data_IF_594388187946
#
_entry.id   IF_594388187946
#
_cell.length_a   1.000
_cell.length_b   1.000
_cell.length_c   1.000
_cell.angle_alpha   90.00
_cell.angle_beta   90.00
_cell.angle_gamma   90.00
#
_symmetry.space_group_name_H-M   'P 1'
#
loop_
_entity.id
_entity.type
_entity.pdbx_description
1 polymer ?
#
# COMPACT_ATOMS: atom_id res chain seq x y z
N UNK A 1 -6.20 9.04 -9.41
CA UNK A 1 -7.02 7.40 -8.76
C UNK A 1 -6.51 7.18 -7.25
N UNK A 2 -6.77 5.87 -6.73
CA UNK A 2 -6.76 5.46 -5.39
C UNK A 2 -5.27 4.39 -5.79
N UNK A 3 -4.35 4.42 -5.38
CA UNK A 3 -3.11 3.14 -5.09
C UNK A 3 -2.64 3.03 -4.19
N UNK A 4 -2.97 1.22 -3.81
CA UNK A 4 -2.73 0.78 -2.60
C UNK A 4 -1.18 0.31 -2.61
N UNK A 5 0.02 0.08 -2.09
CA UNK A 5 0.98 -0.46 -1.87
C UNK A 5 0.61 -1.53 -0.93
N UNK A 6 0.82 -3.00 -1.55
CA UNK A 6 0.74 -3.66 -0.19
C UNK A 6 2.48 -4.08 0.01
N UNK A 7 2.74 -3.95 1.25
CA UNK A 7 4.40 -4.08 2.45
C UNK A 7 3.89 -5.14 3.12
N UNK A 8 5.11 -5.54 3.63
CA UNK A 8 4.84 -6.28 4.80
C UNK A 8 4.65 -5.62 6.22
N UNK A 9 5.31 -4.44 6.17
CA UNK A 9 5.54 -3.46 7.40
C UNK A 9 5.50 -2.68 7.32
N UNK A 10 4.25 -1.65 7.42
CA UNK A 10 4.81 -0.29 7.51
C UNK A 10 5.72 0.40 8.07
N UNK A 11 6.01 -0.10 9.50
CA UNK A 11 6.56 0.42 10.57
C UNK A 11 7.97 0.37 9.87
N UNK A 12 8.08 -1.17 9.35
CA UNK A 12 9.61 -1.11 8.50
C UNK A 12 10.01 0.02 7.54
N UNK A 13 8.90 0.25 6.61
CA UNK A 13 9.12 1.39 5.04
C UNK A 13 10.25 2.27 5.55
N UNK A 14 10.54 2.30 4.86
CA UNK A 14 12.11 3.09 4.72
C UNK A 14 12.29 3.91 2.90
N UNK A 15 12.36 5.46 3.15
CA UNK A 15 12.70 6.07 2.06
C UNK A 15 13.25 5.32 0.87
N UNK A 16 14.22 4.12 0.94
CA UNK A 16 15.31 3.45 0.22
C UNK A 16 14.19 2.65 -0.51
N UNK A 17 13.50 2.08 0.04
CA UNK A 17 12.82 1.01 -0.46
C UNK A 17 11.73 1.27 -1.78
N UNK A 18 11.97 0.71 -3.45
CA UNK A 18 11.00 0.92 -4.19
C UNK A 18 9.55 1.13 -4.06
N UNK A 19 8.89 0.74 -3.25
CA UNK A 19 7.61 0.99 -2.46
C UNK A 19 6.98 2.37 -2.46
N UNK A 20 8.21 3.03 -1.08
CA UNK A 20 8.35 4.05 -0.86
C UNK A 20 8.45 5.21 -2.25
N UNK A 21 9.52 4.79 -3.15
CA UNK A 21 9.79 5.92 -4.00
C UNK A 21 8.57 6.02 -4.94
N UNK A 22 7.99 4.33 -5.22
CA UNK A 22 6.80 4.51 -6.07
C UNK A 22 5.92 5.71 -5.81
N UNK A 23 5.35 5.17 -4.34
CA UNK A 23 4.48 5.76 -3.73
C UNK A 23 4.59 7.65 -3.64
N UNK A 24 6.07 7.96 -3.75
CA UNK A 24 6.16 9.19 -3.64
C UNK A 24 5.66 10.20 -5.68
N UNK A 25 5.90 8.71 -6.29
CA UNK A 25 6.14 9.29 -7.44
C UNK A 25 4.42 9.56 -8.07
N UNK A 26 3.71 8.85 -7.50
CA UNK A 26 2.32 8.40 -8.05
C UNK A 26 1.90 9.92 -6.89
N UNK A 27 1.87 10.40 -6.04
CA UNK A 27 1.36 11.47 -5.12
C UNK A 27 1.83 12.39 -5.84
N UNK A 28 2.98 12.72 -6.89
CA UNK A 28 3.49 13.94 -7.47
C UNK A 28 2.57 13.95 -8.75
N UNK A 29 1.96 12.69 -8.87
CA UNK A 29 1.08 12.65 -10.43
C UNK A 29 -0.17 13.02 -9.96
N UNK A 30 -0.63 13.28 -8.60
CA UNK A 30 -2.08 13.77 -8.16
C UNK A 30 -2.68 12.42 -8.27
N UNK A 31 -1.70 11.44 -7.84
CA UNK A 31 -2.77 9.91 -7.27
C UNK A 31 -2.88 9.92 -6.08
N UNK A 32 -3.85 9.52 -5.57
CA UNK A 32 -4.07 9.62 -3.90
C UNK A 32 -3.09 7.49 -3.30
N UNK A 33 -2.42 7.83 -2.04
CA UNK A 33 -1.92 6.43 -2.23
C UNK A 33 -1.94 6.18 -0.60
N UNK A 34 -2.05 5.01 -0.57
CA UNK A 34 -2.21 4.39 0.85
C UNK A 34 -1.60 3.11 1.17
N UNK A 35 -0.87 2.27 2.23
CA UNK A 35 -0.14 1.47 2.15
C UNK A 35 -1.46 0.80 2.87
N UNK A 36 -1.28 -0.52 2.52
CA UNK A 36 -1.67 -1.88 3.23
C UNK A 36 -0.64 -3.19 3.75
N UNK A 37 -0.86 -3.48 4.53
CA UNK A 37 -0.34 -4.59 5.23
C UNK A 37 -0.85 -5.60 5.09
N UNK A 38 -0.54 -6.78 5.22
CA UNK A 38 -0.87 -8.62 5.59
C UNK A 38 -2.21 -8.48 5.98
N UNK A 39 -1.73 -7.68 7.82
CA UNK A 39 -2.69 -7.23 8.62
C UNK A 39 -4.14 -7.00 8.42
N UNK A 40 -3.71 -6.03 7.28
CA UNK A 40 -5.14 -5.13 6.89
C UNK A 40 -6.11 -6.15 6.25
N UNK A 41 -5.68 -6.65 5.50
CA UNK A 41 -6.81 -7.96 4.77
C UNK A 41 -7.15 -8.68 5.41
N UNK A 42 -8.83 -8.76 5.38
CA UNK A 42 -9.58 -9.76 6.37
C UNK A 42 -10.14 -10.83 4.73
N UNK A 43 -9.58 -11.73 5.56
CA UNK A 43 -9.60 -13.19 4.49
C UNK A 43 -11.65 -13.39 5.05
N UNK A 44 -12.21 -13.18 4.61
CA UNK A 44 -14.17 -13.66 4.80
C UNK A 44 -14.46 -14.90 4.20
N UNK A 45 -15.33 -15.69 4.74
CA UNK A 45 -15.60 -17.33 4.71
C UNK A 45 -15.80 -16.92 2.98
N UNK A 46 -16.20 -15.97 2.02
CA UNK A 46 -16.61 -15.93 0.37
C UNK A 46 -15.79 -15.30 -0.03
N UNK A 47 -13.99 -15.36 0.69
CA UNK A 47 -13.08 -15.71 -0.76
C UNK A 47 -13.10 -13.63 -0.70
N UNK A 48 -13.72 -12.92 -0.41
CA UNK A 48 -13.94 -11.32 -0.66
C UNK A 48 -12.87 -10.60 0.22
N UNK A 49 -12.15 -9.52 -0.29
CA UNK A 49 -11.49 -8.46 0.13
C UNK A 49 -11.82 -7.50 0.11
N UNK A 50 -12.39 -5.98 1.09
CA UNK A 50 -13.45 -5.14 1.03
C UNK A 50 -12.42 -3.94 1.28
#
# INVERSE_FOLDING_TARGET
MRIAFFVNSIESETPGYTTTALALAAVQRGHSVVYVEPGDFILRPDDGLA
#
